data_IF_114840580504
#
_entry.id   IF_114840580504
#
_cell.length_a   1.000
_cell.length_b   1.000
_cell.length_c   1.000
_cell.angle_alpha   90.00
_cell.angle_beta   90.00
_cell.angle_gamma   90.00
#
_symmetry.space_group_name_H-M   'P 1'
#
loop_
_entity.id
_entity.type
_entity.pdbx_description
1 polymer ?
#
# COMPACT_ATOMS: atom_id res chain seq x y z
N UNK A 1 -39.91 -8.30 -24.33
CA UNK A 1 -39.60 -7.96 -23.24
C UNK A 1 -39.82 -9.55 -22.39
N UNK A 2 -38.42 -10.17 -22.78
CA UNK A 2 -38.39 -11.48 -21.46
C UNK A 2 -37.66 -10.88 -20.42
N UNK A 3 -38.98 -10.45 -18.92
CA UNK A 3 -39.09 -10.70 -18.24
C UNK A 3 -37.94 -11.65 -17.59
N UNK A 4 -36.57 -11.57 -16.72
CA UNK A 4 -35.62 -12.42 -15.91
C UNK A 4 -36.69 -12.95 -14.67
N UNK A 5 -36.75 -14.55 -14.32
CA UNK A 5 -37.24 -14.45 -13.26
C UNK A 5 -36.55 -13.73 -11.94
N UNK A 6 -37.41 -13.27 -10.97
CA UNK A 6 -36.50 -12.79 -9.19
C UNK A 6 -35.96 -13.61 -9.03
N UNK A 7 -34.46 -13.82 -8.83
CA UNK A 7 -34.21 -14.82 -7.91
C UNK A 7 -34.93 -14.83 -6.47
N UNK A 8 -34.96 -15.91 -6.16
CA UNK A 8 -35.53 -16.12 -4.68
C UNK A 8 -34.67 -15.21 -3.79
N UNK A 9 -35.52 -14.75 -2.42
CA UNK A 9 -34.38 -14.30 -1.67
C UNK A 9 -33.32 -15.13 -1.21
N UNK A 10 -31.98 -14.33 -1.25
CA UNK A 10 -30.90 -15.36 -0.88
C UNK A 10 -31.05 -15.25 0.95
N UNK A 11 -30.89 -16.45 1.26
CA UNK A 11 -31.09 -16.78 3.11
C UNK A 11 -29.91 -15.42 3.08
N UNK A 12 -30.49 -14.72 3.92
CA UNK A 12 -29.47 -14.09 4.98
C UNK A 12 -28.46 -14.54 5.62
N UNK A 13 -27.31 -15.13 5.41
CA UNK A 13 -26.03 -15.62 5.93
C UNK A 13 -25.81 -14.52 7.35
N UNK A 14 -26.70 -14.34 8.12
CA UNK A 14 -26.70 -13.46 9.03
C UNK A 14 -25.35 -14.01 10.42
N UNK A 15 -24.39 -13.93 10.44
CA UNK A 15 -23.52 -14.42 11.31
C UNK A 15 -23.44 -13.85 12.53
N UNK A 16 -23.52 -14.44 13.32
CA UNK A 16 -23.90 -14.48 15.12
C UNK A 16 -22.89 -13.17 15.32
N UNK A 17 -23.30 -12.05 16.64
CA UNK A 17 -21.88 -11.37 17.26
C UNK A 17 -20.66 -12.62 17.48
N UNK A 18 -21.09 -13.37 17.79
CA UNK A 18 -20.26 -14.74 18.64
C UNK A 18 -19.47 -14.75 17.66
N UNK A 19 -20.00 -14.91 16.57
CA UNK A 19 -19.56 -15.75 15.01
C UNK A 19 -18.38 -14.91 14.63
N UNK A 20 -18.74 -13.80 14.12
CA UNK A 20 -18.06 -12.10 13.93
C UNK A 20 -16.92 -12.49 14.66
N UNK A 21 -16.88 -12.06 15.85
CA UNK A 21 -15.80 -12.47 17.25
C UNK A 21 -14.90 -13.04 16.56
N UNK A 22 -14.66 -14.78 16.87
CA UNK A 22 -13.99 -16.02 16.18
C UNK A 22 -13.76 -15.19 15.12
N UNK A 23 -14.40 -14.99 14.22
CA UNK A 23 -13.55 -14.92 12.58
C UNK A 23 -12.83 -13.46 12.71
N UNK A 24 -13.07 -12.68 13.08
CA UNK A 24 -12.05 -11.77 13.46
C UNK A 24 -10.95 -11.97 14.30
N UNK A 25 -10.78 -12.78 14.98
CA UNK A 25 -9.40 -13.15 16.02
C UNK A 25 -8.76 -13.92 14.98
N UNK A 26 -9.26 -15.04 13.83
CA UNK A 26 -8.90 -15.71 13.25
C UNK A 26 -8.80 -15.27 11.78
N UNK A 27 -8.66 -13.97 11.37
CA UNK A 27 -9.15 -13.82 9.96
C UNK A 27 -7.60 -13.67 9.37
N UNK A 28 -6.91 -13.01 9.89
CA UNK A 28 -5.09 -12.93 9.79
C UNK A 28 -4.31 -13.87 9.30
N UNK A 29 -5.38 -15.15 9.46
CA UNK A 29 -4.58 -16.50 9.50
C UNK A 29 -5.72 -17.49 9.05
N UNK A 30 -6.74 -16.77 8.01
CA UNK A 30 -8.01 -17.05 7.94
C UNK A 30 -7.69 -19.16 7.21
N UNK A 31 -6.54 -19.16 6.47
CA UNK A 31 -6.09 -20.67 6.03
C UNK A 31 -5.70 -21.68 6.58
N UNK A 32 -4.86 -21.65 7.51
CA UNK A 32 -4.57 -22.06 8.07
C UNK A 32 -5.37 -22.46 9.49
N UNK A 33 -6.31 -21.36 10.29
CA UNK A 33 -7.42 -21.49 10.80
C UNK A 33 -8.71 -22.60 10.58
N UNK A 34 -8.88 -21.94 9.19
CA UNK A 34 -10.21 -22.91 8.91
C UNK A 34 -9.79 -24.43 8.39
N UNK A 35 -8.52 -24.64 8.22
CA UNK A 35 -7.98 -26.03 8.06
C UNK A 35 -7.59 -26.86 9.69
N UNK A 36 -7.54 -26.05 10.79
CA UNK A 36 -7.33 -26.63 11.62
C UNK A 36 -8.53 -27.06 12.35
N UNK A 37 -9.81 -25.96 11.96
CA UNK A 37 -11.32 -25.90 13.05
C UNK A 37 -11.80 -26.93 12.11
N UNK A 38 -11.78 -27.21 10.64
CA UNK A 38 -12.80 -28.19 9.73
C UNK A 38 -12.29 -29.69 10.31
N UNK A 39 -11.12 -29.64 10.49
CA UNK A 39 -10.33 -31.40 11.21
C UNK A 39 -10.62 -31.16 12.21
N UNK A 40 -11.00 -29.76 13.55
CA UNK A 40 -11.44 -30.33 14.82
C UNK A 40 -12.64 -30.51 14.67
N UNK A 41 -13.07 -30.05 14.03
CA UNK A 41 -15.11 -30.25 14.01
C UNK A 41 -15.54 -31.71 13.73
N UNK A 42 -14.37 -32.10 12.80
CA UNK A 42 -14.53 -33.77 12.76
C UNK A 42 -14.62 -34.79 14.22
N UNK A 43 -13.12 -34.53 15.08
CA UNK A 43 -13.51 -34.79 16.02
C UNK A 43 -14.47 -35.28 17.32
N UNK A 44 -14.47 -35.55 18.26
CA UNK A 44 -15.12 -35.93 19.41
C UNK A 44 -15.31 -35.23 19.92
N UNK A 45 -16.42 -33.95 20.42
CA UNK A 45 -16.51 -32.87 21.03
C UNK A 45 -15.55 -32.83 22.50
N UNK A 46 -15.39 -33.88 22.72
CA UNK A 46 -14.24 -33.80 24.39
C UNK A 46 -13.17 -33.82 24.03
N UNK A 47 -12.52 -33.89 22.58
CA UNK A 47 -11.37 -34.42 22.63
C UNK A 47 -10.23 -33.18 22.68
N UNK A 48 -9.26 -33.93 23.51
CA UNK A 48 -8.17 -33.16 23.65
C UNK A 48 -7.33 -33.18 22.46
N UNK A 49 -6.89 -31.64 22.45
CA UNK A 49 -5.72 -32.01 20.91
C UNK A 49 -4.26 -31.16 21.52
N UNK A 50 -3.74 -31.72 21.22
CA UNK A 50 -2.14 -30.79 21.00
C UNK A 50 -2.10 -30.08 19.85
N UNK A 51 -1.12 -29.30 20.06
CA UNK A 51 -0.61 -28.84 18.56
C UNK A 51 -0.23 -29.25 17.60
N UNK A 52 0.71 -30.64 18.29
CA UNK A 52 0.74 -31.05 16.82
C UNK A 52 0.04 -32.25 16.07
N UNK A 53 -0.96 -32.55 17.21
CA UNK A 53 -2.20 -33.81 16.94
C UNK A 53 -3.03 -32.92 15.59
N UNK A 54 -3.28 -31.69 16.13
CA UNK A 54 -4.05 -30.92 15.29
C UNK A 54 -4.06 -30.53 13.75
N UNK A 55 -2.30 -30.07 13.58
CA UNK A 55 -1.28 -30.14 12.63
C UNK A 55 -1.18 -31.57 11.79
N UNK A 56 -0.89 -32.43 12.52
CA UNK A 56 -1.31 -34.33 11.94
C UNK A 56 -2.67 -34.58 11.37
N UNK A 57 -3.61 -33.95 11.62
CA UNK A 57 -4.60 -34.08 11.23
C UNK A 57 -5.20 -33.55 10.31
N UNK A 58 -4.57 -32.27 10.32
CA UNK A 58 -5.13 -31.23 9.43
C UNK A 58 -3.90 -31.51 8.14
N UNK A 59 -3.10 -32.00 8.35
CA UNK A 59 -1.90 -31.87 7.24
C UNK A 59 -1.13 -31.46 6.96
N UNK A 60 -1.27 -30.58 7.82
CA UNK A 60 -0.28 -29.39 7.86
C UNK A 60 1.42 -29.65 8.43
N UNK A 61 2.32 -28.69 8.08
CA UNK A 61 3.70 -28.92 8.25
C UNK A 61 3.93 -28.46 9.51
N UNK A 62 5.08 -28.85 10.18
CA UNK A 62 5.74 -28.15 11.38
C UNK A 62 5.81 -26.79 11.71
N UNK A 63 6.27 -26.49 10.29
CA UNK A 63 6.60 -24.88 10.31
C UNK A 63 5.45 -24.09 10.64
N UNK A 64 4.18 -24.41 10.76
CA UNK A 64 2.98 -23.66 11.21
C UNK A 64 2.46 -24.38 12.69
N UNK A 65 3.44 -25.06 13.11
CA UNK A 65 3.50 -25.35 14.86
C UNK A 65 3.44 -23.89 15.70
N UNK A 66 4.51 -22.79 15.76
CA UNK A 66 4.30 -21.24 15.86
C UNK A 66 3.01 -20.60 15.60
N UNK A 67 2.47 -20.92 14.93
CA UNK A 67 1.60 -19.81 14.23
C UNK A 67 0.02 -20.53 14.64
N UNK A 68 -0.03 -22.02 14.78
CA UNK A 68 -0.90 -22.92 15.33
C UNK A 68 -1.16 -22.59 16.67
N UNK A 69 0.18 -22.69 17.78
CA UNK A 69 -0.02 -22.32 18.92
C UNK A 69 -0.57 -20.93 19.58
N UNK A 70 0.20 -19.81 18.46
CA UNK A 70 -0.56 -18.38 18.84
C UNK A 70 -2.53 -18.52 18.61
N UNK A 71 -2.52 -19.08 17.82
CA UNK A 71 -4.07 -19.04 17.43
C UNK A 71 -4.90 -19.93 18.23
N UNK A 72 -4.55 -20.95 19.12
CA UNK A 72 -4.81 -21.87 20.23
C UNK A 72 -5.27 -20.35 21.20
N UNK A 73 -3.80 -20.32 21.48
CA UNK A 73 -3.87 -19.32 22.58
C UNK A 73 -4.77 -17.96 22.43
N UNK A 74 -4.89 -17.44 21.46
CA UNK A 74 -5.80 -16.16 21.19
C UNK A 74 -7.51 -17.05 21.46
N UNK A 75 -7.44 -18.13 21.17
CA UNK A 75 -8.83 -19.17 21.22
C UNK A 75 -9.30 -19.22 22.73
N UNK A 76 -8.08 -19.45 23.51
CA UNK A 76 -8.54 -19.78 24.53
C UNK A 76 -8.26 -18.42 26.03
N UNK A 77 -7.99 -17.48 25.35
CA UNK A 77 -7.70 -16.21 25.90
C UNK A 77 -9.49 -15.22 25.94
N UNK A 78 -9.95 -15.94 24.66
CA UNK A 78 -11.20 -15.61 24.31
C UNK A 78 -12.31 -16.48 25.38
N UNK A 79 -11.78 -17.45 25.97
CA UNK A 79 -12.67 -18.38 25.93
C UNK A 79 -13.63 -19.32 25.37
N UNK A 80 -13.08 -19.57 24.15
CA UNK A 80 -13.62 -20.27 23.37
C UNK A 80 -13.29 -21.83 23.41
N UNK A 81 -11.76 -22.05 23.65
CA UNK A 81 -11.43 -23.21 24.27
C UNK A 81 -10.96 -23.60 25.19
N UNK A 82 -10.20 -24.28 26.13
CA UNK A 82 -9.96 -24.24 27.45
C UNK A 82 -8.48 -25.12 27.26
N UNK A 83 -7.49 -24.84 27.49
CA UNK A 83 -6.12 -25.48 28.06
C UNK A 83 -6.53 -26.28 29.01
N UNK A 84 -5.97 -27.70 29.22
CA UNK A 84 -6.03 -28.79 29.61
C UNK A 84 -4.68 -29.57 29.93
N UNK A 85 -4.47 -30.68 30.37
CA UNK A 85 -3.65 -30.91 30.53
C UNK A 85 -3.08 -31.97 28.86
N UNK A 86 -1.79 -32.01 28.52
CA UNK A 86 -2.26 -32.92 27.14
C UNK A 86 -2.64 -31.90 25.78
N UNK A 87 -2.96 -30.24 25.86
CA UNK A 87 -3.36 -29.45 25.26
C UNK A 87 -4.24 -28.22 25.71
N UNK A 88 -5.17 -28.83 23.95
CA UNK A 88 -6.98 -27.84 24.41
C UNK A 88 -8.07 -28.39 23.83
N UNK A 89 -9.35 -28.12 24.50
CA UNK A 89 -10.18 -28.93 24.48
C UNK A 89 -11.49 -27.64 24.44
N UNK A 90 -11.97 -27.46 23.41
CA UNK A 90 -13.75 -26.79 22.61
C UNK A 90 -14.53 -27.00 23.68
N UNK A 91 -14.58 -26.04 24.02
CA UNK A 91 -16.24 -25.84 24.28
C UNK A 91 -17.46 -26.31 23.84
N UNK A 92 -18.64 -27.35 24.15
CA UNK A 92 -19.32 -27.75 23.29
C UNK A 92 -20.09 -26.83 22.83
N UNK A 93 -20.48 -25.29 23.13
CA UNK A 93 -21.76 -24.82 22.13
C UNK A 93 -20.29 -24.35 21.09
N UNK A 94 -19.01 -23.99 21.18
CA UNK A 94 -17.93 -23.64 20.24
C UNK A 94 -17.67 -24.38 18.74
N UNK A 95 -18.02 -25.65 19.36
CA UNK A 95 -17.05 -27.52 18.59
C UNK A 95 -17.96 -27.11 17.73
N UNK A 96 -19.53 -27.12 18.46
CA UNK A 96 -21.03 -27.14 17.10
C UNK A 96 -20.92 -26.25 15.63
N UNK A 97 -20.48 -24.75 15.81
CA UNK A 97 -20.12 -24.06 15.28
C UNK A 97 -18.20 -24.07 14.30
N UNK A 98 -17.89 -24.88 14.47
CA UNK A 98 -16.28 -25.03 14.14
C UNK A 98 -16.38 -25.44 12.12
N UNK A 99 -17.01 -26.00 12.28
CA UNK A 99 -17.57 -26.32 10.30
C UNK A 99 -17.77 -25.30 9.74
N UNK A 100 -18.99 -24.23 10.34
CA UNK A 100 -20.01 -22.93 10.19
C UNK A 100 -18.33 -21.89 9.86
N UNK A 101 -18.04 -21.61 10.84
CA UNK A 101 -16.45 -20.95 11.08
C UNK A 101 -15.75 -21.33 9.78
N UNK A 102 -15.22 -22.75 10.03
CA UNK A 102 -13.99 -22.80 9.10
C UNK A 102 -14.40 -22.78 6.97
N UNK A 103 -15.41 -22.62 7.15
CA UNK A 103 -16.37 -22.13 5.93
C UNK A 103 -15.94 -20.81 5.58
N UNK A 104 -16.49 -19.97 6.39
CA UNK A 104 -16.93 -18.27 6.39
C UNK A 104 -15.01 -18.19 6.73
N UNK A 105 -14.20 -18.68 7.05
CA UNK A 105 -12.76 -18.52 6.86
C UNK A 105 -12.09 -19.07 5.86
N UNK A 106 -12.16 -20.15 5.04
CA UNK A 106 -12.17 -20.39 3.33
C UNK A 106 -12.23 -19.63 2.84
N UNK A 107 -14.09 -19.29 2.43
CA UNK A 107 -14.12 -18.33 1.95
C UNK A 107 -13.04 -16.68 2.10
N UNK A 108 -13.11 -16.05 3.32
CA UNK A 108 -12.47 -15.11 3.49
C UNK A 108 -10.65 -15.68 2.84
N UNK A 109 -9.98 -16.68 3.03
CA UNK A 109 -8.57 -17.32 2.59
C UNK A 109 -8.70 -17.17 0.94
N UNK A 110 -9.57 -17.59 0.31
CA UNK A 110 -9.86 -17.69 -1.51
C UNK A 110 -10.28 -16.49 -1.91
N UNK A 111 -11.17 -15.98 -1.29
CA UNK A 111 -11.33 -14.23 -1.51
C UNK A 111 -9.79 -13.26 -1.05
N UNK A 112 -9.11 -13.90 -0.62
CA UNK A 112 -8.00 -13.22 -0.08
C UNK A 112 -6.56 -13.44 -1.08
N UNK A 113 -6.40 -14.31 -1.82
CA UNK A 113 -5.59 -15.65 -2.43
C UNK A 113 -6.00 -15.28 -3.61
N UNK A 114 -7.15 -15.32 -4.25
CA UNK A 114 -7.74 -15.51 -5.48
C UNK A 114 -8.70 -14.32 -6.42
N UNK A 115 -8.84 -13.56 -5.22
CA UNK A 115 -10.32 -12.63 -5.75
C UNK A 115 -9.48 -11.49 -5.44
N UNK A 116 -8.91 -11.37 -4.38
CA UNK A 116 -8.26 -9.89 -3.64
C UNK A 116 -6.54 -9.72 -3.38
N UNK A 117 -6.10 -10.39 -4.04
CA UNK A 117 -4.78 -10.20 -3.84
C UNK A 117 -4.09 -8.10 -3.98
N UNK A 118 -5.06 -7.78 -3.25
CA UNK A 118 -4.80 -6.33 -2.95
C UNK A 118 -3.96 -6.20 -2.12
N UNK A 119 -2.73 -6.48 -2.52
CA UNK A 119 -1.27 -6.01 -1.12
C UNK A 119 -1.48 -5.06 -1.40
N UNK A 120 -2.24 -3.63 -1.50
CA UNK A 120 -1.79 -2.57 -1.53
C UNK A 120 -1.71 -1.90 -0.29
N UNK A 121 -0.64 -1.73 0.68
CA UNK A 121 -0.17 -1.01 1.53
C UNK A 121 -0.09 0.62 0.88
N UNK A 122 -0.96 1.07 1.82
CA UNK A 122 -0.85 2.51 1.98
C UNK A 122 -0.77 3.42 3.26
N UNK A 123 0.73 4.55 2.84
CA UNK A 123 1.30 5.17 4.08
C UNK A 123 0.78 6.36 3.92
N UNK A 124 0.45 7.18 4.50
CA UNK A 124 0.08 8.61 4.93
C UNK A 124 1.69 9.49 5.07
N UNK A 125 1.91 10.07 4.18
CA UNK A 125 3.29 11.17 4.51
C UNK A 125 3.15 12.27 4.57
N UNK A 126 3.56 13.28 5.41
CA UNK A 126 3.51 14.54 5.80
C UNK A 126 4.67 15.38 5.99
N UNK A 127 4.47 16.55 5.10
CA UNK A 127 5.82 17.59 5.19
C UNK A 127 5.27 18.93 5.88
N UNK A 128 5.32 19.44 7.07
CA UNK A 128 5.50 20.29 7.75
C UNK A 128 5.77 21.37 7.64
N UNK A 129 5.49 22.74 7.91
CA UNK A 129 6.11 23.82 7.52
C UNK A 129 7.24 24.20 8.63
N UNK A 130 8.32 24.62 8.27
CA UNK A 130 9.96 24.85 9.19
C UNK A 130 8.82 25.83 10.63
N UNK A 131 9.91 25.39 11.63
CA UNK A 131 9.42 26.08 12.91
C UNK A 131 9.41 27.53 12.80
N UNK A 132 9.04 28.01 13.67
CA UNK A 132 7.23 27.78 14.81
C UNK A 132 6.59 27.66 13.53
N UNK A 133 5.53 26.51 14.46
CA UNK A 133 4.37 25.60 12.88
C UNK A 133 3.44 25.50 14.06
N UNK A 134 2.16 26.00 13.82
CA UNK A 134 1.00 26.00 14.52
C UNK A 134 0.45 24.44 14.28
N UNK A 135 0.84 23.49 13.01
CA UNK A 135 0.29 22.61 12.54
C UNK A 135 0.96 21.63 13.37
N UNK A 136 2.23 21.74 14.01
CA UNK A 136 3.06 20.81 14.26
C UNK A 136 2.87 20.70 15.62
N UNK A 137 2.55 22.12 16.22
CA UNK A 137 2.07 21.99 17.89
C UNK A 137 0.92 21.17 17.67
N UNK A 138 -0.60 20.92 17.04
CA UNK A 138 -1.86 20.95 17.52
C UNK A 138 -1.41 19.34 16.70
N UNK A 139 -0.61 18.76 16.21
CA UNK A 139 -0.46 17.44 15.78
C UNK A 139 0.20 16.27 17.20
N UNK A 140 0.96 17.10 17.81
CA UNK A 140 2.00 16.92 18.92
C UNK A 140 0.32 16.48 20.18
N UNK A 141 -0.90 17.24 20.29
CA UNK A 141 -1.14 17.56 21.08
C UNK A 141 -2.13 15.79 20.80
N UNK A 142 -2.12 15.65 19.42
CA UNK A 142 -2.47 13.89 19.05
C UNK A 142 -2.27 12.86 19.53
N UNK A 143 -0.86 12.95 19.65
CA UNK A 143 -0.22 12.12 20.30
C UNK A 143 0.24 10.85 19.51
N UNK A 144 -0.05 9.87 20.04
CA UNK A 144 0.95 8.35 18.77
C UNK A 144 -0.46 8.24 17.88
N UNK A 145 -1.50 8.86 17.58
CA UNK A 145 -2.11 9.46 15.97
C UNK A 145 -1.28 9.89 15.18
N UNK A 146 -0.07 10.03 15.22
CA UNK A 146 0.40 10.99 14.52
C UNK A 146 1.67 10.65 15.04
N UNK A 147 1.98 9.71 15.10
CA UNK A 147 4.00 9.23 15.60
C UNK A 147 3.95 8.53 14.28
N UNK A 148 2.90 8.39 13.83
CA UNK A 148 3.38 6.96 12.23
C UNK A 148 3.55 7.78 10.94
N UNK A 149 3.20 8.97 11.10
CA UNK A 149 3.48 9.77 10.02
C UNK A 149 4.91 10.48 9.67
N UNK A 150 5.43 9.35 8.28
CA UNK A 150 6.48 10.08 7.61
C UNK A 150 6.80 11.03 6.74
N UNK A 151 8.06 11.45 7.19
CA UNK A 151 8.37 12.42 6.38
C UNK A 151 8.91 12.68 4.94
N UNK A 152 7.52 13.32 4.01
CA UNK A 152 7.70 13.07 2.63
C UNK A 152 9.27 13.07 1.97
N UNK A 153 10.10 13.58 2.57
CA UNK A 153 11.59 13.89 1.91
C UNK A 153 12.30 12.38 2.52
N UNK A 154 11.84 11.57 3.41
CA UNK A 154 12.34 10.22 3.90
C UNK A 154 11.15 9.50 3.23
N UNK A 155 10.52 9.69 2.87
CA UNK A 155 9.53 8.37 2.03
C UNK A 155 10.24 8.78 0.92
N UNK A 156 10.75 9.44 0.20
CA UNK A 156 11.01 9.85 -1.57
C UNK A 156 12.36 9.03 -0.99
N UNK A 157 13.51 9.25 -0.19
CA UNK A 157 14.69 8.60 0.37
C UNK A 157 14.69 7.27 0.36
N UNK A 158 13.92 6.79 0.86
CA UNK A 158 13.23 5.13 0.67
C UNK A 158 12.65 4.48 -0.67
N UNK A 159 11.98 5.43 -1.34
CA UNK A 159 11.11 4.88 -2.45
C UNK A 159 12.97 4.79 -3.82
N UNK A 160 13.38 5.88 -3.78
CA UNK A 160 14.43 5.72 -4.60
C UNK A 160 15.22 4.74 -4.62
N UNK A 161 15.66 4.67 -3.21
CA UNK A 161 17.06 3.83 -2.71
C UNK A 161 16.71 2.48 -3.05
N UNK A 162 15.17 2.04 -2.99
CA UNK A 162 14.85 0.68 -2.23
C UNK A 162 14.35 0.11 -4.07
N UNK A 163 14.78 1.25 -5.00
CA UNK A 163 14.55 0.76 -6.64
C UNK A 163 15.42 -0.11 -7.15
N UNK A 164 15.01 -0.69 -8.04
CA UNK A 164 15.99 -1.90 -8.53
C UNK A 164 16.37 -1.74 -10.36
N UNK A 165 14.93 -0.83 -11.18
CA UNK A 165 14.67 -1.05 -12.32
C UNK A 165 14.71 0.20 -13.11
N UNK A 166 14.14 1.46 -12.38
CA UNK A 166 13.46 2.87 -12.54
C UNK A 166 13.23 3.19 -11.56
N UNK A 167 13.48 4.79 -11.91
CA UNK A 167 13.17 5.74 -11.17
C UNK A 167 12.19 7.06 -12.00
N UNK A 168 10.55 7.21 -11.33
CA UNK A 168 10.62 8.24 -12.64
C UNK A 168 10.16 9.39 -11.04
N UNK A 169 10.34 10.60 -11.79
CA UNK A 169 10.14 11.69 -11.14
C UNK A 169 8.93 12.77 -11.85
N UNK A 170 7.85 13.09 -11.43
CA UNK A 170 6.69 13.47 -12.24
C UNK A 170 6.60 14.74 -11.54
N UNK A 171 6.68 16.02 -11.19
CA UNK A 171 6.77 17.36 -11.11
C UNK A 171 5.78 18.78 -12.01
N UNK A 172 5.16 19.04 -12.06
CA UNK A 172 4.68 20.30 -12.66
C UNK A 172 5.38 21.11 -12.56
N UNK A 173 6.04 21.99 -11.04
CA UNK A 173 6.93 22.88 -10.87
C UNK A 173 8.00 22.61 -10.52
N UNK A 174 8.97 22.85 -10.91
CA UNK A 174 10.37 22.97 -10.48
C UNK A 174 11.61 24.44 -10.09
N UNK A 175 11.70 24.68 -9.05
CA UNK A 175 12.53 26.18 -8.99
C UNK A 175 13.52 25.83 -8.53
N UNK A 176 14.42 26.55 -8.42
CA UNK A 176 16.43 26.38 -8.46
C UNK A 176 16.73 25.53 -7.26
N UNK A 177 15.76 25.89 -6.15
CA UNK A 177 15.93 25.00 -4.44
C UNK A 177 15.38 23.25 -4.60
N UNK A 178 14.51 23.51 -5.51
CA UNK A 178 13.99 21.77 -5.41
C UNK A 178 15.19 21.54 -6.50
N UNK A 179 15.47 21.94 -7.61
CA UNK A 179 16.63 21.20 -8.21
C UNK A 179 17.80 21.16 -7.69
N UNK A 180 18.16 21.94 -6.86
CA UNK A 180 19.07 21.01 -5.84
C UNK A 180 19.10 20.12 -5.20
N UNK A 181 17.75 20.20 -4.64
CA UNK A 181 17.03 18.77 -4.11
C UNK A 181 16.84 17.80 -4.74
N UNK A 182 16.76 17.98 -5.96
CA UNK A 182 16.29 16.95 -6.83
C UNK A 182 17.40 15.98 -7.37
N UNK A 183 18.36 16.75 -7.41
CA UNK A 183 19.78 16.34 -8.16
C UNK A 183 19.86 15.62 -6.72
N UNK A 184 20.26 15.80 -5.25
CA UNK A 184 20.56 14.51 -4.47
C UNK A 184 19.95 13.91 -4.29
N UNK A 185 18.58 13.93 -4.39
CA UNK A 185 17.31 13.10 -4.51
C UNK A 185 17.75 11.77 -5.54
N UNK A 186 18.11 12.26 -6.54
CA UNK A 186 18.84 11.09 -7.89
C UNK A 186 19.71 10.42 -7.63
N UNK A 187 20.29 11.50 -6.96
CA UNK A 187 21.75 10.53 -6.31
C UNK A 187 22.07 9.57 -5.66
N UNK A 188 20.74 9.46 -4.92
CA UNK A 188 20.49 8.55 -4.24
C UNK A 188 19.84 7.27 -4.71
N UNK A 189 20.15 6.98 -5.68
CA UNK A 189 18.86 5.70 -6.54
C UNK A 189 20.75 4.94 -6.87
N UNK A 190 20.46 3.46 -7.16
CA UNK A 190 21.59 2.47 -7.39
C UNK A 190 21.99 2.67 -8.81
N UNK A 191 23.70 2.78 -9.16
CA UNK A 191 23.88 2.80 -10.56
C UNK A 191 23.14 1.72 -11.57
N UNK A 192 23.03 2.04 -12.66
CA UNK A 192 22.43 1.17 -13.30
C UNK A 192 20.73 1.33 -13.27
N UNK A 193 20.36 1.82 -12.57
CA UNK A 193 18.70 2.15 -12.23
C UNK A 193 18.17 3.22 -13.08
N UNK A 194 17.63 2.77 -14.11
CA UNK A 194 16.74 3.62 -15.07
C UNK A 194 16.30 5.20 -14.14
N UNK A 195 16.77 6.49 -14.47
CA UNK A 195 16.33 7.66 -14.34
C UNK A 195 15.66 8.62 -15.46
N UNK A 196 14.04 8.63 -14.83
CA UNK A 196 13.10 9.47 -15.65
C UNK A 196 12.83 10.72 -14.74
N UNK A 197 12.68 11.82 -15.26
CA UNK A 197 12.06 13.34 -15.29
C UNK A 197 11.08 13.82 -16.02
N UNK A 198 9.89 13.64 -15.94
CA UNK A 198 8.63 14.47 -16.15
C UNK A 198 8.54 16.00 -15.93
N UNK A 199 8.83 16.50 -16.75
CA UNK A 199 8.26 17.94 -16.79
C UNK A 199 6.99 18.59 -17.37
N UNK A 200 6.85 19.81 -17.10
CA UNK A 200 5.59 20.39 -18.36
C UNK A 200 6.35 21.82 -18.68
N UNK A 201 5.91 22.56 -19.77
CA UNK A 201 5.73 24.06 -20.43
C UNK A 201 7.29 24.29 -20.90
N UNK A 202 8.46 23.11 -21.11
CA UNK A 202 10.00 23.16 -21.44
C UNK A 202 10.15 23.77 -22.81
N UNK A 203 9.00 24.61 -23.69
CA UNK A 203 8.98 24.58 -24.78
C UNK A 203 9.44 26.67 -24.69
N UNK A 204 9.70 27.02 -23.78
CA UNK A 204 9.53 28.95 -23.68
C UNK A 204 9.52 28.84 -22.15
N UNK A 205 10.95 29.28 -22.08
CA UNK A 205 11.60 29.80 -20.78
C UNK A 205 10.87 31.02 -20.45
N UNK A 206 10.04 32.22 -21.47
CA UNK A 206 9.29 33.01 -20.79
C UNK A 206 7.99 32.68 -20.33
N UNK A 207 7.38 31.64 -20.20
CA UNK A 207 6.07 30.92 -19.82
C UNK A 207 6.69 31.39 -18.42
N UNK A 208 4.92 31.71 -17.36
CA UNK A 208 5.22 31.96 -16.02
C UNK A 208 4.94 30.25 -15.40
N UNK A 209 4.75 29.30 -15.90
CA UNK A 209 4.80 28.25 -15.62
C UNK A 209 6.02 27.01 -16.10
N UNK A 210 6.85 28.07 -16.91
CA UNK A 210 8.02 27.16 -16.81
C UNK A 210 8.94 26.48 -15.74
N UNK A 211 9.82 25.19 -15.94
CA UNK A 211 9.84 24.67 -14.11
C UNK A 211 11.81 25.41 -14.43
N UNK A 212 11.92 26.56 -13.87
CA UNK A 212 13.04 27.47 -14.10
C UNK A 212 14.35 26.27 -13.52
N UNK A 213 13.78 25.18 -12.33
CA UNK A 213 14.95 24.95 -11.97
C UNK A 213 15.74 23.90 -13.19
N UNK A 214 15.15 23.92 -14.42
CA UNK A 214 15.31 22.96 -14.86
C UNK A 214 16.67 23.23 -15.63
N UNK A 215 17.02 24.87 -15.97
CA UNK A 215 17.99 25.05 -16.00
C UNK A 215 19.15 24.90 -15.63
N UNK A 216 18.82 25.07 -14.03
CA UNK A 216 19.64 24.59 -13.33
C UNK A 216 20.45 23.02 -13.06
N UNK A 217 19.30 21.76 -13.89
CA UNK A 217 19.99 20.99 -13.82
C UNK A 217 20.35 20.65 -14.99
N UNK A 218 20.46 20.94 -16.40
CA UNK A 218 20.19 20.76 -17.36
C UNK A 218 21.76 20.07 -17.77
N UNK A 219 22.51 20.56 -17.12
CA UNK A 219 24.33 20.02 -17.76
C UNK A 219 24.52 18.67 -16.59
N UNK A 220 23.71 18.33 -15.42
CA UNK A 220 23.72 17.28 -14.66
C UNK A 220 22.81 16.39 -15.02
N UNK A 221 21.95 16.81 -15.42
CA UNK A 221 21.16 15.49 -16.30
C UNK A 221 21.66 15.13 -17.27
N UNK A 222 22.47 15.33 -18.06
CA UNK A 222 23.00 15.11 -19.75
C UNK A 222 24.09 14.38 -19.04
N UNK A 223 25.31 15.12 -17.85
CA UNK A 223 26.39 14.19 -17.86
C UNK A 223 25.89 12.43 -16.41
N UNK A 224 24.65 12.76 -16.22
CA UNK A 224 24.49 11.55 -15.46
C UNK A 224 23.02 10.56 -16.52
N UNK A 225 23.32 10.37 -17.64
CA UNK A 225 22.20 10.08 -18.33
C UNK A 225 20.77 10.18 -18.23
N UNK A 226 19.94 10.81 -17.48
CA UNK A 226 18.83 11.16 -16.81
C UNK A 226 17.87 11.50 -17.86
N UNK A 227 17.31 11.03 -18.60
CA UNK A 227 15.50 11.27 -19.86
C UNK A 227 14.85 12.10 -18.87
N UNK A 228 14.86 12.81 -19.52
CA UNK A 228 13.36 13.94 -19.88
C UNK A 228 12.64 14.09 -20.47
N UNK A 229 11.29 14.25 -20.02
CA UNK A 229 9.86 14.16 -21.00
C UNK A 229 9.58 15.25 -20.72
N UNK A 230 8.65 16.21 -21.37
CA UNK A 230 7.95 17.05 -21.45
C UNK A 230 6.26 16.85 -22.05
N UNK A 231 5.67 16.33 -21.15
CA UNK A 231 4.39 16.40 -21.18
C UNK A 231 3.17 17.98 -21.18
N UNK A 232 3.39 18.37 -22.10
CA UNK A 232 2.42 19.55 -22.58
C UNK A 232 2.68 19.94 -24.18
N UNK A 233 0.93 19.27 -24.58
CA UNK A 233 0.75 18.49 -25.67
C UNK A 233 -0.37 19.77 -26.51
N UNK A 234 0.09 20.64 -27.53
CA UNK A 234 -0.74 21.64 -28.16
C UNK A 234 -2.48 20.97 -28.08
N UNK A 235 -3.16 21.96 -27.96
CA UNK A 235 -4.75 21.03 -28.43
C UNK A 235 -4.88 21.96 -29.96
N UNK A 236 -5.63 21.39 -30.48
CA UNK A 236 -6.81 21.88 -31.28
C UNK A 236 -8.08 22.63 -30.84
N UNK A 237 -7.66 24.33 -31.36
CA UNK A 237 -8.74 24.92 -30.77
C UNK A 237 -8.39 25.76 -29.69
N UNK A 238 -7.31 25.33 -28.93
CA UNK A 238 -6.37 26.39 -28.23
C UNK A 238 -6.30 25.98 -26.87
N UNK A 239 -5.14 26.63 -25.76
CA UNK A 239 -4.76 25.74 -25.17
C UNK A 239 -3.92 24.33 -25.20
N UNK A 240 -3.82 23.72 -24.07
CA UNK A 240 -2.33 22.23 -23.70
C UNK A 240 -3.10 21.50 -22.73
N UNK A 241 -3.24 19.83 -23.66
CA UNK A 241 -2.94 19.09 -22.76
C UNK A 241 -1.70 18.89 -21.48
N UNK A 242 -1.85 18.85 -19.94
CA UNK A 242 -0.78 18.99 -19.21
C UNK A 242 -1.53 18.19 -18.01
N UNK A 243 -0.42 18.36 -17.17
CA UNK A 243 -0.87 17.83 -15.72
C UNK A 243 -0.88 18.29 -14.51
N UNK A 244 -1.16 18.72 -13.30
CA UNK A 244 -1.19 18.86 -12.17
C UNK A 244 -0.55 17.52 -10.71
N UNK A 245 -0.24 16.27 -11.65
CA UNK A 245 -0.26 15.57 -10.64
C UNK A 245 1.42 15.72 -10.19
N UNK A 246 1.58 15.27 -8.86
CA UNK A 246 3.30 15.19 -8.54
C UNK A 246 3.18 13.72 -7.94
N UNK A 247 4.12 12.79 -8.54
CA UNK A 247 4.34 11.48 -8.11
C UNK A 247 5.91 11.13 -8.35
N UNK A 248 6.04 10.43 -7.33
CA UNK A 248 7.82 9.64 -7.54
C UNK A 248 7.01 7.74 -7.80
N UNK A 249 7.47 7.57 -8.78
CA UNK A 249 7.09 5.65 -8.90
C UNK A 249 8.25 5.08 -9.66
N UNK A 250 8.83 4.17 -8.53
CA UNK A 250 9.44 2.85 -8.79
C UNK A 250 9.05 1.91 -8.97
N UNK A 251 9.78 1.27 -9.90
CA UNK A 251 9.54 -0.54 -10.32
C UNK A 251 8.28 -0.47 -10.38
N UNK A 252 7.48 0.03 -10.84
CA UNK A 252 5.86 -0.08 -11.10
C UNK A 252 5.20 -1.24 -9.99
N UNK A 253 6.15 -0.72 -8.83
CA UNK A 253 5.71 -1.74 -7.39
C UNK A 253 5.61 -0.87 -6.40
N UNK A 254 5.87 0.26 -6.40
CA UNK A 254 5.76 1.27 -5.23
C UNK A 254 5.92 2.78 -5.90
N UNK A 255 4.83 3.62 -5.41
CA UNK A 255 4.46 4.72 -5.60
C UNK A 255 4.47 5.98 -4.87
N UNK A 256 4.83 7.33 -4.59
CA UNK A 256 4.23 8.71 -4.45
C UNK A 256 3.22 9.32 -4.73
N UNK A 257 2.31 9.78 -4.45
CA UNK A 257 1.02 10.39 -4.64
C UNK A 257 0.62 12.19 -3.89
N UNK A 258 0.93 12.45 -4.26
CA UNK A 258 0.64 13.87 -3.12
C UNK A 258 0.52 15.38 -3.79
N UNK A 259 0.52 16.16 -2.61
CA UNK A 259 0.76 17.84 -3.52
C UNK A 259 2.06 17.90 -3.59
N UNK A 260 3.17 17.59 -3.07
CA UNK A 260 4.24 18.08 -2.94
C UNK A 260 5.02 18.36 -4.20
N UNK A 261 5.19 19.63 -4.70
CA UNK A 261 6.14 19.93 -5.88
C UNK A 261 7.63 19.90 -5.36
N UNK A 262 8.36 20.13 -6.63
CA UNK A 262 9.87 19.99 -5.92
C UNK A 262 9.98 21.64 -5.85
N UNK A 263 9.88 22.57 -5.01
CA UNK A 263 10.05 23.72 -4.97
C UNK A 263 10.35 24.35 -3.39
N UNK A 264 10.72 25.02 -3.22
CA UNK A 264 11.71 25.41 -1.74
C UNK A 264 10.11 25.70 -1.48
N UNK A 265 9.17 26.37 -1.82
CA UNK A 265 8.02 26.20 -1.27
C UNK A 265 7.60 25.05 -0.50
N UNK A 266 7.43 24.07 -1.33
CA UNK A 266 6.95 22.85 -1.01
C UNK A 266 8.01 22.03 0.14
N UNK A 267 9.17 22.45 -0.04
CA UNK A 267 10.13 21.61 0.80
C UNK A 267 9.88 22.27 2.24
N UNK A 268 9.95 23.84 2.22
CA UNK A 268 10.61 24.21 3.57
C UNK A 268 8.95 24.89 4.25
N UNK A 269 8.25 25.44 3.41
CA UNK A 269 7.18 26.46 4.11
C UNK A 269 5.68 25.55 4.29
N UNK A 270 5.31 25.03 2.92
CA UNK A 270 3.56 24.16 2.93
C UNK A 270 3.68 23.27 3.54
N UNK A 271 2.41 23.26 3.90
CA UNK A 271 2.32 21.45 4.23
C UNK A 271 1.81 21.00 3.37
N UNK A 272 2.69 19.92 3.19
CA UNK A 272 2.50 18.66 2.08
C UNK A 272 1.88 17.41 2.66
N UNK A 273 0.74 17.00 1.58
CA UNK A 273 0.12 15.47 2.13
C UNK A 273 0.17 14.83 1.40
N UNK A 274 0.49 13.83 1.56
CA UNK A 274 0.66 12.27 0.37
C UNK A 274 0.46 11.36 0.92
N UNK A 275 0.93 10.09 -0.17
CA UNK A 275 0.41 8.99 0.03
C UNK A 275 1.92 7.70 -0.53
N UNK A 276 2.23 7.05 0.10
CA UNK A 276 2.93 6.17 -0.66
C UNK A 276 2.27 5.21 -0.54
N UNK A 277 2.41 4.41 -2.26
CA UNK A 277 1.41 3.17 -2.31
C UNK A 277 2.64 2.22 -2.61
N UNK A 278 2.17 0.96 -2.51
CA UNK A 278 2.67 -0.38 -3.04
C UNK A 278 1.81 -1.71 -3.41
N UNK A 279 2.63 -2.27 -3.76
CA UNK A 279 1.32 -3.23 -5.13
C UNK A 279 1.00 -2.74 -5.60
N UNK A 280 -0.37 -3.17 -6.29
CA UNK A 280 -1.39 -3.60 -6.74
C UNK A 280 -1.93 -1.75 -7.34
N UNK A 281 -2.07 -0.96 -6.37
CA UNK A 281 -2.48 0.73 -6.40
C UNK A 281 -1.57 1.12 -7.38
N UNK A 282 0.09 0.45 -6.45
CA UNK A 282 1.42 1.73 -6.91
C UNK A 282 1.37 1.24 -8.46
N UNK A 283 1.29 -0.25 -9.18
CA UNK A 283 1.26 -0.27 -10.15
C UNK A 283 0.23 0.17 -11.23
N UNK A 284 -0.74 0.19 -10.68
CA UNK A 284 -1.88 1.49 -12.05
C UNK A 284 -1.45 3.18 -12.01
N UNK A 285 -0.81 3.37 -11.21
CA UNK A 285 0.09 4.58 -10.93
C UNK A 285 0.94 4.40 -12.02
N UNK A 286 1.94 3.41 -12.09
CA UNK A 286 2.55 3.20 -13.04
C UNK A 286 2.25 3.20 -14.59
N UNK A 287 0.91 2.75 -14.57
CA UNK A 287 0.35 2.43 -15.90
C UNK A 287 0.03 4.07 -16.69
N UNK A 288 -0.28 4.53 -15.84
CA UNK A 288 -0.80 5.52 -15.87
C UNK A 288 0.64 6.75 -16.58
N UNK A 289 1.62 6.69 -15.77
CA UNK A 289 2.90 7.10 -15.94
C UNK A 289 3.66 6.82 -17.47
N UNK A 290 3.40 5.42 -17.39
CA UNK A 290 3.58 4.87 -18.84
C UNK A 290 2.70 5.09 -19.88
N UNK A 291 1.92 5.47 -19.90
CA UNK A 291 1.08 6.19 -20.93
C UNK A 291 0.97 7.76 -20.54
N UNK A 292 1.92 8.60 -19.85
CA UNK A 292 2.21 9.66 -20.29
C UNK A 292 3.37 9.85 -20.77
N UNK A 293 4.59 8.90 -20.70
CA UNK A 293 5.69 8.84 -21.02
C UNK A 293 5.85 8.44 -22.59
N UNK A 294 4.50 7.67 -23.31
CA UNK A 294 4.24 7.26 -24.37
C UNK A 294 3.56 8.74 -25.06
N UNK A 295 3.05 9.54 -24.51
CA UNK A 295 2.47 10.63 -25.27
C UNK A 295 3.14 12.22 -24.99
N UNK A 296 4.35 12.20 -23.93
CA UNK A 296 4.95 12.78 -24.14
C UNK A 296 6.68 13.24 -25.21
N UNK A 297 6.62 14.19 -25.18
CA UNK A 297 8.06 14.71 -25.98
C UNK A 297 8.88 14.27 -25.53
N UNK A 298 10.05 13.30 -25.70
CA UNK A 298 11.45 13.17 -25.42
C UNK A 298 12.46 14.63 -25.60
N UNK A 299 12.78 14.94 -24.28
CA UNK A 299 13.35 16.00 -24.55
C UNK A 299 15.13 16.20 -24.30
N UNK A 300 15.05 15.18 -23.60
CA UNK A 300 16.71 15.13 -23.49
C UNK A 300 16.93 13.44 -23.38
#
# INVERSE_FOLDING_TARGET
>A
MIGWPRNPPMPTLNLSAFERGIIGVLADRAGLAAALLENWSALPVNSVQSVRSLLASAQLGVTEENATQILLERLAQRGLIERVSGGFRPRTEVHRQFSRIAFALHAIDHYRSSIHEDATQAQVVLTKPARPSVLEEKLSELGWRTANLEPTDHAFLGLVRDARRRVVVMTPFLDGRGANWLQELLSQVTPGVERILILRSLEDPARTDYPSGFDVLLQWLKANDIRVYNYSIPRMGGGRETYHAKAVVCDWSAAYLGSSNITAASLEYSMELGVVLKGRAAAGVAEVIDAVLAAATNWL
#
